data_IF_129333914446
#
_entry.id   IF_129333914446
#
_cell.length_a   1.000
_cell.length_b   1.000
_cell.length_c   1.000
_cell.angle_alpha   90.00
_cell.angle_beta   90.00
_cell.angle_gamma   90.00
#
_symmetry.space_group_name_H-M   'P 1'
#
loop_
_entity.id
_entity.type
_entity.pdbx_description
1 polymer ?
#
# COMPACT_ATOMS: atom_id res chain seq x y z
N UNK A 1 40.22 -2.46 1.72
CA UNK A 1 39.26 -2.10 1.30
C UNK A 1 37.60 -2.14 2.39
N UNK A 2 37.27 -1.08 2.26
CA UNK A 2 37.07 -0.81 3.26
C UNK A 2 35.36 -0.95 2.74
N UNK A 3 34.37 -2.08 3.58
CA UNK A 3 32.81 -1.81 2.99
C UNK A 3 32.66 -0.45 3.46
N UNK A 4 31.96 0.76 2.55
CA UNK A 4 31.09 1.50 3.38
C UNK A 4 29.99 1.39 3.73
N UNK A 5 29.67 1.27 4.98
CA UNK A 5 28.26 0.95 5.76
C UNK A 5 27.97 2.57 5.19
N UNK A 6 27.19 2.39 4.77
CA UNK A 6 26.30 3.37 4.78
C UNK A 6 25.12 3.44 5.91
N UNK A 7 25.44 4.24 6.53
CA UNK A 7 25.00 4.98 7.80
C UNK A 7 23.60 5.10 7.87
N UNK A 8 22.80 4.61 9.27
CA UNK A 8 22.07 4.89 10.06
C UNK A 8 20.63 5.18 9.28
N UNK A 9 19.90 4.92 8.76
CA UNK A 9 18.65 4.50 8.41
C UNK A 9 17.90 3.54 9.47
N UNK A 10 17.48 4.52 10.17
CA UNK A 10 17.02 3.28 11.66
C UNK A 10 15.75 2.83 10.49
N UNK A 11 16.35 1.44 11.05
CA UNK A 11 15.62 0.05 10.96
C UNK A 11 14.02 0.09 11.46
N UNK A 12 13.10 0.19 10.68
CA UNK A 12 11.59 0.81 10.68
C UNK A 12 11.50 2.07 11.55
N UNK A 13 10.74 2.67 11.25
CA UNK A 13 10.53 3.78 12.38
C UNK A 13 8.80 3.48 12.58
N UNK A 14 8.22 2.50 11.93
CA UNK A 14 7.01 1.82 12.40
C UNK A 14 7.15 0.38 12.36
N UNK A 15 7.43 -0.01 13.86
CA UNK A 15 8.02 -1.61 14.38
C UNK A 15 6.94 -2.19 13.94
N UNK A 16 6.08 -3.71 13.77
CA UNK A 16 4.88 -4.17 13.42
C UNK A 16 4.17 -3.48 12.75
N UNK A 17 3.95 -2.54 11.70
CA UNK A 17 2.85 -1.70 11.05
C UNK A 17 2.09 -2.80 10.13
N UNK A 18 2.92 -3.65 9.63
CA UNK A 18 2.08 -5.26 8.70
C UNK A 18 0.97 -5.60 9.55
N UNK A 19 1.67 -5.91 10.59
CA UNK A 19 0.77 -6.42 11.75
C UNK A 19 -0.91 -5.67 12.37
N UNK A 20 -0.44 -4.27 12.29
CA UNK A 20 -1.77 -3.68 12.40
C UNK A 20 -2.25 -3.05 11.14
N UNK A 21 -1.54 -2.99 9.94
CA UNK A 21 -2.72 -2.78 8.53
C UNK A 21 -3.53 -4.61 8.85
N UNK A 22 -3.08 -5.60 8.54
CA UNK A 22 -3.69 -6.67 9.11
C UNK A 22 -4.99 -6.90 9.61
N UNK A 23 -4.63 -6.13 11.19
CA UNK A 23 -5.61 -6.11 12.68
C UNK A 23 -6.70 -5.71 11.65
N UNK A 24 -6.18 -3.95 11.10
CA UNK A 24 -7.56 -2.89 10.91
C UNK A 24 -8.08 -3.70 9.87
N UNK A 25 -7.59 -4.07 8.24
CA UNK A 25 -8.05 -4.43 7.11
C UNK A 25 -8.99 -5.68 6.73
N UNK A 26 -8.57 -6.42 8.13
CA UNK A 26 -9.27 -7.90 8.25
C UNK A 26 -9.89 -7.91 8.85
N UNK A 27 -10.59 -6.88 9.01
CA UNK A 27 -12.46 -6.50 10.66
C UNK A 27 -13.21 -6.67 9.13
N UNK A 28 -13.84 -6.95 9.88
CA UNK A 28 -15.64 -6.51 8.87
C UNK A 28 -15.64 -5.49 8.19
N UNK A 29 -15.54 -4.29 8.79
CA UNK A 29 -15.14 -2.84 8.59
C UNK A 29 -14.27 -2.31 7.25
N UNK A 30 -13.01 -3.46 7.79
CA UNK A 30 -11.57 -2.91 7.12
C UNK A 30 -11.41 -3.75 5.31
N UNK A 31 -12.58 -4.82 5.59
CA UNK A 31 -12.60 -5.20 4.41
C UNK A 31 -13.52 -4.15 3.31
N UNK A 32 -14.55 -3.85 3.88
CA UNK A 32 -15.68 -3.04 2.84
C UNK A 32 -14.53 -1.81 2.76
N UNK A 33 -13.98 -0.88 3.68
CA UNK A 33 -13.36 0.22 2.77
C UNK A 33 -12.00 -0.17 2.18
N UNK A 34 -11.16 -1.49 2.51
CA UNK A 34 -10.18 -1.93 1.99
C UNK A 34 -11.06 -2.32 0.23
N UNK A 35 -11.97 -2.97 0.02
CA UNK A 35 -13.22 -3.21 -1.14
C UNK A 35 -12.95 -1.81 -2.09
N UNK A 36 -13.63 -0.63 -0.99
CA UNK A 36 -14.02 0.82 -1.76
C UNK A 36 -13.01 1.24 -2.40
N UNK A 37 -12.37 1.39 -1.71
CA UNK A 37 -10.06 1.83 -1.88
C UNK A 37 -9.91 1.22 -3.27
N UNK A 38 -10.42 -0.49 -3.43
CA UNK A 38 -9.79 -0.77 -4.61
C UNK A 38 -10.75 -0.48 -5.80
N UNK A 39 -12.25 -0.43 -5.48
CA UNK A 39 -13.03 0.30 -6.54
C UNK A 39 -12.20 1.52 -7.02
N UNK A 40 -12.43 2.77 -6.19
CA UNK A 40 -12.31 3.66 -6.78
C UNK A 40 -10.78 3.72 -7.51
N UNK A 41 -9.79 3.26 -6.91
CA UNK A 41 -8.59 3.20 -7.87
C UNK A 41 -8.60 2.60 -9.34
N UNK A 42 -9.31 1.16 -9.14
CA UNK A 42 -9.53 0.60 -10.33
C UNK A 42 -10.02 0.79 -11.17
N UNK A 43 -11.41 1.02 -11.23
CA UNK A 43 -12.62 0.76 -11.82
C UNK A 43 -12.65 2.05 -12.69
N UNK A 44 -12.18 2.84 -12.72
CA UNK A 44 -11.96 4.37 -13.06
C UNK A 44 -11.34 4.06 -14.00
N UNK A 45 -11.69 4.17 -15.07
CA UNK A 45 -10.95 5.00 -16.48
C UNK A 45 -11.06 6.43 -16.69
N UNK A 46 -9.68 6.45 -17.45
CA UNK A 46 -9.76 7.63 -18.00
C UNK A 46 -9.27 7.44 -19.50
N UNK A 47 -10.55 8.61 -20.26
CA UNK A 47 -10.78 8.81 -21.49
C UNK A 47 -9.87 9.09 -22.18
N UNK A 48 -9.52 8.79 -23.08
CA UNK A 48 -8.30 9.41 -24.49
C UNK A 48 -7.58 10.26 -24.49
N UNK A 49 -8.37 11.31 -23.92
CA UNK A 49 -8.13 12.55 -23.79
C UNK A 49 -7.68 13.27 -22.56
N UNK A 50 -7.25 12.46 -21.78
CA UNK A 50 -7.04 12.30 -20.38
C UNK A 50 -5.12 12.95 -21.12
N UNK A 51 -4.56 14.02 -19.54
CA UNK A 51 -3.45 14.07 -19.60
C UNK A 51 -2.27 13.07 -19.21
N UNK A 52 -1.34 13.30 -19.46
CA UNK A 52 -0.21 12.32 -18.71
C UNK A 52 0.06 12.33 -17.17
N UNK A 53 -0.51 13.86 -16.96
CA UNK A 53 -0.38 14.10 -15.40
C UNK A 53 -1.40 13.25 -14.69
N UNK A 54 -2.60 13.27 -15.31
CA UNK A 54 -3.83 12.66 -15.05
C UNK A 54 -3.63 11.06 -14.86
N UNK A 55 -3.29 10.50 -15.84
CA UNK A 55 -2.68 9.24 -15.80
C UNK A 55 -1.83 8.68 -14.85
N UNK A 56 -0.52 9.53 -14.76
CA UNK A 56 0.38 8.94 -13.63
C UNK A 56 -0.31 9.25 -12.61
N UNK A 57 -0.70 10.45 -11.85
CA UNK A 57 -2.14 10.55 -11.08
C UNK A 57 -2.47 9.35 -10.44
N UNK A 58 -3.47 8.76 -11.32
CA UNK A 58 -3.96 7.53 -11.03
C UNK A 58 -2.94 6.15 -10.82
N UNK A 59 -2.02 6.14 -11.32
CA UNK A 59 -1.11 5.03 -11.32
C UNK A 59 -0.57 4.95 -10.12
N UNK A 60 -0.03 6.38 -9.62
CA UNK A 60 -0.24 6.65 -8.10
C UNK A 60 -0.81 6.02 -6.90
N UNK A 61 -2.47 6.12 -6.95
CA UNK A 61 -3.00 5.72 -6.45
C UNK A 61 -3.12 4.21 -6.87
N UNK A 62 -3.23 3.58 -7.62
CA UNK A 62 -2.98 2.23 -7.49
C UNK A 62 -2.06 1.20 -6.99
N UNK A 63 -0.88 2.05 -6.73
CA UNK A 63 0.39 1.79 -6.33
C UNK A 63 -0.34 1.91 -4.65
N UNK A 64 -0.57 3.17 -4.90
CA UNK A 64 -0.37 3.13 -2.90
C UNK A 64 -1.85 2.08 -2.59
N UNK A 65 -2.73 1.74 -3.24
CA UNK A 65 -3.25 0.88 -2.77
C UNK A 65 -2.82 -0.81 -3.08
N UNK A 66 -1.86 -0.48 -3.79
CA UNK A 66 -1.52 -2.08 -3.76
C UNK A 66 -0.46 -2.64 -2.57
N UNK A 67 0.31 -1.48 -2.04
CA UNK A 67 1.30 -1.29 -0.88
C UNK A 67 -0.02 -1.69 0.19
N UNK A 68 -0.74 -1.17 0.37
CA UNK A 68 -1.60 -1.66 1.70
C UNK A 68 -2.33 -3.19 2.08
N UNK A 69 -2.82 -3.47 0.60
CA UNK A 69 -2.74 -4.87 0.28
C UNK A 69 -1.42 -5.96 0.72
N UNK A 70 -0.77 -5.27 0.16
CA UNK A 70 0.69 -5.71 0.58
C UNK A 70 0.89 -6.03 1.90
N UNK A 71 1.17 -4.74 2.50
CA UNK A 71 0.83 -4.79 4.29
C UNK A 71 0.17 -5.76 5.38
N UNK A 72 -0.92 -5.82 4.26
CA UNK A 72 -1.93 -6.87 5.27
C UNK A 72 -1.46 -8.03 4.67
N UNK A 73 -1.44 -8.51 3.49
CA UNK A 73 -0.88 -10.12 3.32
C UNK A 73 0.74 -10.16 4.01
N UNK A 74 1.57 -9.42 4.10
CA UNK A 74 2.30 -9.42 4.61
C UNK A 74 2.36 -9.66 6.93
N UNK A 75 1.36 -8.76 7.17
CA UNK A 75 0.66 -9.27 8.61
C UNK A 75 0.22 -10.03 8.37
N UNK A 76 -0.79 -10.64 8.08
CA UNK A 76 -1.29 -12.03 8.15
C UNK A 76 -0.10 -13.31 8.09
N UNK A 77 0.61 -13.11 7.56
CA UNK A 77 1.45 -14.20 7.48
C UNK A 77 2.35 -14.05 8.83
N UNK A 78 2.37 -12.89 9.63
CA UNK A 78 3.19 -12.75 10.48
C UNK A 78 2.35 -12.90 11.90
N UNK A 79 1.22 -13.21 11.76
CA UNK A 79 0.33 -13.57 13.26
C UNK A 79 0.84 -15.25 13.51
N UNK A 80 1.37 -15.69 14.98
CA UNK A 80 1.32 -16.84 15.12
C UNK A 80 0.63 -17.92 15.05
#
# INVERSE_FOLDING_TARGET
MKALFLNGVPRRKYPQIERVYARLFLSDDGKKVLAHMQAQCYERSLGMEASDQALRFQEGQRSFVSMIFRMVDLGRRQTP
#
